data_IF_708473381328
#
_entry.id   IF_708473381328
#
_cell.length_a   1.000
_cell.length_b   1.000
_cell.length_c   1.000
_cell.angle_alpha   90.00
_cell.angle_beta   90.00
_cell.angle_gamma   90.00
#
_symmetry.space_group_name_H-M   'P 1'
#
loop_
_entity.id
_entity.type
_entity.pdbx_description
1 polymer ?
#
# COMPACT_ATOMS: atom_id res chain seq x y z
N UNK A 1 13.86 -9.44 17.05
CA UNK A 1 14.84 -10.11 16.11
C UNK A 1 13.82 -10.50 15.44
N UNK A 2 13.07 -9.44 13.90
CA UNK A 2 12.03 -9.76 13.33
C UNK A 2 12.46 -10.52 12.05
N UNK A 3 11.86 -11.92 11.89
CA UNK A 3 12.28 -12.73 10.72
C UNK A 3 11.64 -12.05 9.41
N UNK A 4 12.89 -11.94 8.65
CA UNK A 4 12.32 -11.21 7.40
C UNK A 4 11.76 -12.45 6.64
N UNK A 5 11.16 -13.62 6.46
CA UNK A 5 10.83 -14.70 5.95
C UNK A 5 9.53 -14.52 5.53
N UNK A 6 8.86 -13.80 6.05
CA UNK A 6 7.69 -13.69 6.35
C UNK A 6 7.22 -12.47 5.40
N UNK A 7 7.74 -12.37 4.37
CA UNK A 7 6.90 -11.08 3.34
C UNK A 7 7.20 -11.70 1.78
N UNK A 8 5.63 -11.63 1.52
CA UNK A 8 5.16 -12.03 0.33
C UNK A 8 4.96 -13.69 0.17
N UNK A 9 3.46 -13.86 0.83
CA UNK A 9 3.40 -15.06 -0.34
C UNK A 9 2.24 -14.27 -1.14
N UNK A 10 2.89 -14.85 -2.74
CA UNK A 10 2.89 -14.29 -3.76
C UNK A 10 0.90 -14.76 -3.83
N UNK A 11 0.74 -15.34 -3.47
CA UNK A 11 -1.08 -16.22 -3.86
C UNK A 11 -1.86 -15.06 -2.97
N UNK A 12 -2.87 -14.60 -3.74
CA UNK A 12 -4.12 -14.73 -2.46
C UNK A 12 -4.54 -15.24 -1.77
N UNK A 13 -4.35 -15.01 -0.56
CA UNK A 13 -4.42 -16.01 0.85
C UNK A 13 -5.85 -16.28 0.63
N UNK A 14 -6.80 -17.28 0.80
CA UNK A 14 -7.76 -17.64 1.13
C UNK A 14 -8.78 -17.06 2.62
N UNK A 15 -8.95 -16.27 2.79
CA UNK A 15 -10.10 -14.88 2.84
C UNK A 15 -9.43 -14.03 3.51
N UNK A 16 -10.41 -12.85 2.77
CA UNK A 16 -10.71 -11.46 2.57
C UNK A 16 -9.50 -10.91 1.48
N UNK A 17 -8.37 -11.47 1.23
CA UNK A 17 -7.54 -10.68 0.21
C UNK A 17 -8.36 -9.69 -1.09
N UNK A 18 -8.10 -8.83 -1.46
CA UNK A 18 -8.34 -8.22 -2.90
C UNK A 18 -7.07 -7.68 -3.50
N UNK A 19 -6.64 -8.38 -4.61
CA UNK A 19 -5.60 -7.39 -5.66
C UNK A 19 -6.53 -6.76 -6.65
N UNK A 20 -5.49 -5.73 -7.36
CA UNK A 20 -5.63 -5.34 -8.34
C UNK A 20 -4.23 -4.76 -8.61
N UNK A 21 -4.20 -5.10 -10.17
CA UNK A 21 -3.49 -5.08 -11.32
C UNK A 21 -3.83 -3.51 -12.05
N UNK A 22 -3.13 -2.59 -12.43
CA UNK A 22 -3.08 -1.72 -12.97
C UNK A 22 -2.06 -0.78 -14.03
N UNK A 23 -2.35 -0.04 -14.58
CA UNK A 23 -0.68 0.42 -15.33
C UNK A 23 -0.23 1.29 -14.48
N UNK A 24 1.16 1.54 -14.16
CA UNK A 24 1.67 2.57 -13.23
C UNK A 24 1.52 4.32 -13.76
N UNK A 25 -0.06 4.43 -13.40
CA UNK A 25 -0.41 5.67 -14.03
C UNK A 25 -1.22 6.68 -13.00
N UNK A 26 -1.43 7.72 -12.17
CA UNK A 26 -2.02 8.70 -11.72
C UNK A 26 -3.61 8.30 -12.30
N UNK A 27 -3.63 7.91 -13.35
CA UNK A 27 -5.16 8.42 -13.48
C UNK A 27 -6.01 6.99 -13.48
N UNK A 28 -5.31 6.06 -12.82
CA UNK A 28 -5.72 4.88 -12.64
C UNK A 28 -5.99 5.01 -10.72
N UNK A 29 -5.55 5.71 -9.75
CA UNK A 29 -5.76 6.16 -8.56
C UNK A 29 -7.22 6.25 -8.12
N UNK A 30 -8.09 6.95 -8.94
CA UNK A 30 -9.44 7.09 -8.90
C UNK A 30 -9.96 5.50 -8.35
N UNK A 31 -9.70 4.57 -8.81
CA UNK A 31 -10.23 3.19 -9.12
C UNK A 31 -10.02 2.88 -7.77
N UNK A 32 -8.50 2.69 -7.39
CA UNK A 32 -8.08 1.96 -6.01
C UNK A 32 -8.22 2.89 -4.63
N UNK A 33 -9.07 4.23 -4.62
CA UNK A 33 -9.14 4.79 -3.87
C UNK A 33 -10.82 4.16 -3.58
N UNK A 34 -11.61 4.22 -5.10
CA UNK A 34 -13.05 3.53 -4.81
C UNK A 34 -12.75 2.29 -3.78
N UNK A 35 -12.18 1.53 -4.16
CA UNK A 35 -12.01 -0.02 -4.12
C UNK A 35 -11.25 -0.10 -2.22
N UNK A 36 -10.60 1.02 -1.86
CA UNK A 36 -10.10 0.96 -0.31
C UNK A 36 -11.42 1.75 0.48
N UNK A 37 -11.83 2.30 0.05
CA UNK A 37 -13.50 3.14 0.89
C UNK A 37 -14.09 2.11 0.95
N UNK A 38 -14.88 1.48 -0.15
CA UNK A 38 -15.49 0.48 -0.16
C UNK A 38 -15.32 -0.78 0.78
N UNK A 39 -14.25 -1.05 0.66
CA UNK A 39 -13.38 -2.19 1.59
C UNK A 39 -13.65 -1.84 3.59
N UNK A 40 -12.88 -0.73 3.73
CA UNK A 40 -13.04 0.18 5.18
C UNK A 40 -14.68 0.18 5.47
N UNK A 41 -15.42 0.45 4.91
CA UNK A 41 -17.19 0.54 5.07
C UNK A 41 -17.64 -0.91 5.20
N UNK A 42 -17.03 -2.01 4.13
CA UNK A 42 -17.28 -2.97 5.00
C UNK A 42 -17.00 -3.60 6.34
N UNK A 43 -15.89 -3.17 6.61
CA UNK A 43 -15.02 -3.58 7.67
C UNK A 43 -15.47 -2.39 9.08
N UNK A 44 -16.57 -1.98 8.51
CA UNK A 44 -17.11 -1.03 9.80
C UNK A 44 -15.76 -0.04 10.66
N UNK A 45 -15.20 0.60 9.54
CA UNK A 45 -13.90 1.68 10.30
C UNK A 45 -14.94 2.55 10.16
N UNK A 46 -14.60 3.81 10.89
CA UNK A 46 -15.15 5.19 10.99
C UNK A 46 -15.18 6.36 9.55
N UNK A 47 -16.04 7.20 9.65
CA UNK A 47 -15.62 7.86 8.35
C UNK A 47 -14.04 8.61 8.33
N UNK A 48 -13.55 9.12 9.45
CA UNK A 48 -12.33 9.24 9.60
C UNK A 48 -11.22 8.66 9.27
N UNK A 49 -11.21 7.62 9.71
CA UNK A 49 -10.24 6.41 9.48
C UNK A 49 -10.39 5.87 8.26
N UNK A 50 -11.70 5.34 7.45
CA UNK A 50 -12.04 5.50 5.90
C UNK A 50 -11.40 6.69 5.23
N UNK A 51 -11.01 8.29 5.53
CA UNK A 51 -10.70 9.11 4.76
C UNK A 51 -9.48 9.14 5.20
N UNK A 52 -8.76 8.70 6.57
CA UNK A 52 -6.84 8.43 6.39
C UNK A 52 -7.09 7.54 5.08
N UNK A 53 -7.62 6.31 4.99
CA UNK A 53 -6.80 4.95 4.60
C UNK A 53 -6.60 5.27 2.95
N UNK A 54 -8.22 6.42 2.41
CA UNK A 54 -8.03 6.54 1.10
C UNK A 54 -6.87 7.78 0.83
N UNK A 55 -6.46 8.66 1.50
CA UNK A 55 -5.68 9.46 1.88
C UNK A 55 -3.67 8.65 1.56
N UNK A 56 -3.77 7.71 2.63
CA UNK A 56 -2.84 6.59 2.56
C UNK A 56 -2.64 6.16 1.36
N UNK A 57 -3.38 5.43 0.82
CA UNK A 57 -3.39 4.58 -0.54
C UNK A 57 -2.90 5.82 -1.63
N UNK A 58 -3.72 6.61 -1.81
CA UNK A 58 -3.46 7.95 -2.68
C UNK A 58 -1.86 8.42 -3.04
N UNK A 59 -1.46 8.42 -1.62
CA UNK A 59 0.06 8.61 -1.25
C UNK A 59 1.22 7.70 -1.61
N UNK A 60 0.63 6.23 -0.94
CA UNK A 60 1.60 5.37 -1.42
C UNK A 60 1.66 5.15 -3.01
N UNK A 61 0.92 5.13 -3.77
CA UNK A 61 0.79 4.91 -4.84
C UNK A 61 1.26 5.95 -5.70
N UNK A 62 0.98 7.20 -5.25
CA UNK A 62 1.42 8.06 -6.53
C UNK A 62 2.89 8.58 -6.08
N UNK A 63 3.51 8.52 -4.98
CA UNK A 63 5.16 7.87 -4.31
C UNK A 63 5.83 6.87 -5.17
N UNK A 64 4.85 5.66 -5.29
CA UNK A 64 5.91 4.40 -6.51
C UNK A 64 5.79 4.99 -7.76
N UNK A 65 4.51 5.16 -7.74
CA UNK A 65 4.94 5.58 -9.36
C UNK A 65 5.84 6.53 -10.07
N UNK A 66 5.90 7.71 -9.51
CA UNK A 66 7.44 8.33 -9.39
C UNK A 66 8.44 7.82 -9.77
N UNK A 67 8.75 6.82 -9.38
CA UNK A 67 9.74 5.63 -9.57
C UNK A 67 9.44 4.45 -10.55
N UNK A 68 8.16 4.49 -10.69
CA UNK A 68 7.51 3.08 -12.21
C UNK A 68 8.45 3.18 -13.33
N UNK A 69 9.06 1.81 -13.85
CA UNK A 69 9.48 1.50 -15.18
C UNK A 69 8.03 2.25 -16.36
N UNK A 70 8.28 3.05 -17.09
CA UNK A 70 7.58 3.22 -18.22
C UNK A 70 6.56 2.07 -18.91
N UNK A 71 5.11 2.09 -18.71
CA UNK A 71 4.65 0.79 -19.01
C UNK A 71 4.37 -0.16 -18.03
N UNK A 72 4.85 -0.13 -16.81
CA UNK A 72 4.86 -1.19 -16.02
C UNK A 72 3.56 -1.01 -15.14
N UNK A 73 3.40 -1.92 -14.32
CA UNK A 73 1.69 -2.38 -13.57
C UNK A 73 2.68 -1.79 -12.10
N UNK A 74 1.03 -1.51 -11.73
CA UNK A 74 0.81 -1.36 -10.61
C UNK A 74 0.14 -2.23 -9.57
N UNK A 75 0.94 -2.53 -8.73
CA UNK A 75 0.12 -3.63 -8.64
C UNK A 75 -0.43 -3.66 -7.00
N UNK A 76 -1.28 -3.56 -6.37
CA UNK A 76 -2.20 -3.03 -4.99
C UNK A 76 -3.00 -3.92 -4.81
N UNK A 77 -2.77 -4.41 -3.21
CA UNK A 77 -3.16 -5.67 -2.53
C UNK A 77 -3.86 -4.88 -1.22
N UNK A 78 -5.09 -5.55 -0.55
CA UNK A 78 -5.37 -5.51 0.35
C UNK A 78 -5.35 -6.83 1.42
N UNK A 79 -5.23 -7.11 2.45
CA UNK A 79 -4.88 -8.10 3.13
C UNK A 79 -6.23 -7.09 4.32
N UNK A 80 -7.60 -7.94 4.72
CA UNK A 80 -8.37 -7.44 5.49
C UNK A 80 -8.19 -8.03 6.45
N UNK A 81 -7.69 -7.61 8.37
CA UNK A 81 -7.65 -8.67 9.74
C UNK A 81 -9.01 -8.43 10.07
N UNK A 82 -9.11 -8.60 11.21
CA UNK A 82 -10.26 -8.59 11.74
C UNK A 82 -10.39 -7.18 12.58
N UNK A 83 -9.71 -6.33 12.76
CA UNK A 83 -9.10 -5.10 13.50
C UNK A 83 -8.35 -4.31 12.39
N UNK A 84 -7.77 -5.06 11.17
CA UNK A 84 -7.25 -4.09 10.86
C UNK A 84 -7.01 -4.25 9.28
N UNK A 85 -6.65 -3.03 8.22
CA UNK A 85 -6.66 -3.10 6.80
C UNK A 85 -4.85 -2.98 6.65
N UNK A 86 -4.20 -4.24 6.22
CA UNK A 86 -2.76 -3.85 5.41
C UNK A 86 -3.15 -3.89 3.76
N UNK A 87 -2.51 -2.94 3.10
CA UNK A 87 -2.26 -2.22 1.87
C UNK A 87 -0.99 -2.25 1.72
N UNK A 88 -0.82 -3.42 0.57
CA UNK A 88 0.60 -2.99 -0.09
C UNK A 88 0.65 -2.72 -1.53
N UNK A 89 1.04 -1.71 -1.78
CA UNK A 89 1.51 -1.09 -2.82
C UNK A 89 3.05 -1.39 -3.94
N UNK A 90 3.32 -1.66 -5.08
CA UNK A 90 3.93 -2.32 -5.81
C UNK A 90 4.46 -2.01 -7.44
N UNK A 91 5.26 -1.51 -7.57
CA UNK A 91 5.97 -1.38 -9.05
C UNK A 91 7.40 -1.85 -9.18
N UNK A 92 7.78 -1.99 -10.39
CA UNK A 92 8.64 -2.25 -11.06
C UNK A 92 9.28 -0.91 -11.04
N UNK A 93 11.30 -1.06 -10.78
CA UNK A 93 11.78 0.26 -10.73
C UNK A 93 13.24 0.24 -11.81
N UNK A 94 14.00 0.79 -12.40
CA UNK A 94 15.45 0.60 -12.72
C UNK A 94 16.34 1.23 -11.68
N UNK A 95 15.71 1.42 -10.72
CA UNK A 95 16.71 2.10 -9.27
C UNK A 95 15.96 1.27 -8.32
N UNK A 96 17.44 0.57 -7.32
CA UNK A 96 17.23 0.67 -6.23
C UNK A 96 16.85 1.73 -5.06
N UNK A 97 15.36 2.39 -5.51
CA UNK A 97 15.24 3.48 -4.35
C UNK A 97 13.78 3.29 -3.71
N UNK A 98 14.14 2.70 -2.46
CA UNK A 98 13.11 2.96 -1.12
C UNK A 98 12.36 5.01 -1.43
N UNK A 99 10.73 5.23 -1.12
CA UNK A 99 10.56 6.04 -0.16
C UNK A 99 11.13 6.45 0.69
N UNK A 100 11.97 7.81 0.84
CA UNK A 100 12.81 7.99 1.91
C UNK A 100 11.81 8.71 2.93
N UNK A 101 12.42 8.55 4.00
CA UNK A 101 11.69 8.96 4.99
C UNK A 101 11.94 10.20 5.75
N UNK A 102 12.76 10.76 5.23
CA UNK A 102 12.73 12.52 5.56
C UNK A 102 11.55 12.89 4.09
N UNK A 103 11.05 12.55 3.63
CA UNK A 103 9.94 13.56 2.52
C UNK A 103 8.74 13.33 2.92
N UNK A 104 8.33 14.76 2.80
CA UNK A 104 6.86 14.85 3.00
C UNK A 104 5.68 13.71 2.90
N UNK A 105 5.90 13.10 1.24
CA UNK A 105 4.80 12.23 0.99
C UNK A 105 4.85 10.97 2.21
N UNK A 106 6.18 10.11 2.55
CA UNK A 106 6.48 9.86 3.77
C UNK A 106 5.85 10.15 4.87
N UNK A 107 5.94 11.58 5.70
CA UNK A 107 5.48 12.12 6.89
C UNK A 107 3.89 12.07 6.31
N UNK A 108 3.26 12.31 5.43
CA UNK A 108 1.69 11.96 5.54
C UNK A 108 1.96 10.35 5.61
N UNK A 109 2.16 9.93 5.06
CA UNK A 109 1.74 8.55 4.91
C UNK A 109 1.91 8.21 6.58
N UNK A 110 2.91 8.38 7.36
CA UNK A 110 3.36 8.34 8.58
C UNK A 110 2.34 8.49 9.49
N UNK A 111 1.58 9.61 9.16
CA UNK A 111 0.34 10.31 10.01
C UNK A 111 -0.38 10.02 9.87
N UNK A 112 -1.13 8.86 8.89
CA UNK A 112 -2.26 8.27 8.03
C UNK A 112 -2.51 6.77 8.47
N UNK A 113 -1.54 6.63 8.40
CA UNK A 113 -1.04 4.89 8.65
C UNK A 113 -0.27 4.60 10.23
N UNK A 114 -1.25 3.69 10.88
CA UNK A 114 -0.73 3.18 11.85
C UNK A 114 1.15 2.26 11.78
N UNK A 115 1.27 2.00 10.99
CA UNK A 115 2.52 1.26 10.83
C UNK A 115 2.66 1.40 9.54
N UNK A 116 3.82 2.03 8.75
CA UNK A 116 4.97 2.16 7.56
C UNK A 116 5.83 1.76 7.21
N UNK A 117 5.70 0.30 5.89
CA UNK A 117 7.15 -0.13 5.75
C UNK A 117 7.42 0.23 4.50
N UNK A 118 8.98 0.44 3.96
CA UNK A 118 9.00 0.24 2.42
C UNK A 118 10.32 -0.43 2.41
N UNK A 119 10.35 -1.24 0.69
CA UNK A 119 11.33 -2.14 0.47
C UNK A 119 11.57 -2.23 -0.68
N UNK A 120 12.61 -2.47 -1.08
CA UNK A 120 13.31 -3.02 -2.80
C UNK A 120 13.76 -4.49 -2.57
N UNK A 121 13.17 -5.51 -3.73
CA UNK A 121 13.53 -6.32 -3.93
C UNK A 121 14.43 -6.55 -5.07
N UNK A 122 15.06 -7.12 -5.53
CA UNK A 122 16.10 -7.29 -6.67
C UNK A 122 15.62 -8.07 -7.97
N UNK A 123 14.81 -8.05 -8.90
CA UNK A 123 14.09 -9.36 -9.77
C UNK A 123 14.94 -9.84 -10.82
N UNK A 124 15.68 -8.36 -11.63
CA UNK A 124 16.67 -8.77 -12.46
C UNK A 124 18.20 -7.78 -11.96
N UNK A 125 18.83 -8.16 -13.16
CA UNK A 125 19.93 -7.64 -12.66
C UNK A 125 20.29 -5.76 -12.37
N UNK A 126 18.83 -5.53 -13.19
CA UNK A 126 18.74 -4.21 -13.75
C UNK A 126 17.34 -3.52 -13.04
N UNK A 127 16.58 -4.87 -12.54
CA UNK A 127 15.24 -4.28 -12.14
C UNK A 127 14.70 -4.50 -10.43
N UNK A 128 14.19 -3.49 -9.93
CA UNK A 128 13.95 -3.98 -8.59
C UNK A 128 12.19 -3.69 -8.67
N UNK A 129 11.86 -4.45 -7.91
CA UNK A 129 10.52 -4.64 -7.08
C UNK A 129 10.63 -3.45 -5.55
N UNK A 130 9.88 -2.51 -5.96
CA UNK A 130 9.85 -1.49 -5.21
C UNK A 130 8.29 -1.44 -4.30
N UNK A 131 8.06 -1.26 -2.83
CA UNK A 131 7.19 -1.89 -2.22
C UNK A 131 7.12 -0.78 -1.34
N UNK A 132 6.00 -0.40 -1.24
CA UNK A 132 5.18 0.69 0.27
C UNK A 132 4.17 -0.61 1.09
N UNK A 133 4.28 -0.61 2.18
CA UNK A 133 3.49 -1.60 2.77
C UNK A 133 2.65 -0.24 4.15
N UNK A 134 1.13 -0.55 4.36
CA UNK A 134 0.82 0.54 5.84
C UNK A 134 -0.89 -0.41 6.16
N UNK A 135 -0.48 -0.52 7.27
CA UNK A 135 -1.11 -0.94 8.30
C UNK A 135 -2.49 0.40 8.75
N UNK A 136 -3.47 0.07 8.49
CA UNK A 136 -4.58 0.71 9.09
C UNK A 136 -5.44 0.07 10.20
N UNK A 137 -5.58 0.76 11.35
CA UNK A 137 -6.58 0.11 12.82
C UNK A 137 -7.87 0.42 12.82
N UNK A 138 -8.65 -0.28 12.98
CA UNK A 138 -10.15 0.08 13.57
C UNK A 138 -9.83 0.92 14.74
N UNK A 139 -10.31 2.11 14.88
CA UNK A 139 -10.08 3.38 15.65
C UNK A 139 -11.13 2.26 16.91
N UNK A 140 -10.12 2.03 18.32
CA UNK A 140 -10.41 1.92 19.50
C UNK A 140 -11.71 2.34 19.87
N UNK A 141 -12.73 1.80 19.95
CA UNK A 141 -13.95 3.11 20.88
C UNK A 141 -13.51 3.06 22.26
N UNK A 142 -12.78 4.24 22.58
CA UNK A 142 -13.17 3.99 24.35
C UNK A 142 -14.45 4.82 24.94
N UNK A 143 -15.26 4.00 25.17
CA UNK A 143 -16.48 4.28 25.96
C UNK A 143 -16.36 4.87 27.00
#
# INVERSE_FOLDING_TARGET
MTDPQQRASSEIGAKDDIEMRLGANLVHLPIVRAVAVNIAMRADFDVDAISDLELAVDEACSSLITHAVAGSVLSCRFTIGADDIMFTATITSTEDVTPSESTFGWRVLTTLADDVASWADQVDDSLHQVHIEFVKRRPVVTR
#
